data_IF_839733000193
#
_entry.id   IF_839733000193
#
_cell.length_a   1.000
_cell.length_b   1.000
_cell.length_c   1.000
_cell.angle_alpha   90.00
_cell.angle_beta   90.00
_cell.angle_gamma   90.00
#
_symmetry.space_group_name_H-M   'P 1'
#
loop_
_entity.id
_entity.type
_entity.pdbx_description
1 polymer ?
#
# COMPACT_ATOMS: atom_id res chain seq x y z
N UNK A 1 -14.31 18.49 26.97
CA UNK A 1 -13.49 18.57 26.93
C UNK A 1 -13.08 17.54 28.12
N UNK A 2 -12.23 16.43 27.16
CA UNK A 2 -11.89 14.94 27.89
C UNK A 2 -10.33 15.54 28.11
N UNK A 3 -10.23 15.19 29.61
CA UNK A 3 -8.76 15.03 30.10
C UNK A 3 -8.13 13.78 29.70
N UNK A 4 -8.80 12.72 28.83
CA UNK A 4 -8.22 11.70 28.89
C UNK A 4 -8.61 10.81 27.09
N UNK A 5 -8.75 11.59 25.97
CA UNK A 5 -8.87 11.08 24.78
C UNK A 5 -7.85 10.22 24.60
N UNK A 6 -8.31 9.13 24.05
CA UNK A 6 -7.04 8.21 23.11
C UNK A 6 -7.96 8.20 21.70
N UNK A 7 -7.11 7.50 20.67
CA UNK A 7 -8.17 6.55 19.89
C UNK A 7 -8.76 5.71 19.99
N UNK A 8 -8.41 4.48 21.33
CA UNK A 8 -9.60 3.76 21.45
C UNK A 8 -10.61 4.45 21.85
N UNK A 9 -10.58 5.27 23.07
CA UNK A 9 -11.72 6.03 23.53
C UNK A 9 -12.57 6.90 22.40
N UNK A 10 -11.95 7.46 20.97
CA UNK A 10 -12.48 8.17 19.91
C UNK A 10 -13.03 7.06 19.65
N UNK A 11 -12.47 6.16 19.33
CA UNK A 11 -13.26 5.26 18.30
C UNK A 11 -14.40 4.41 18.74
N UNK A 12 -14.56 4.33 20.41
CA UNK A 12 -15.84 3.82 20.52
C UNK A 12 -17.15 5.15 20.81
N UNK A 13 -16.59 6.23 20.93
CA UNK A 13 -17.21 7.44 20.52
C UNK A 13 -18.07 7.42 19.30
N UNK A 14 -17.10 7.52 18.17
CA UNK A 14 -17.49 7.15 16.72
C UNK A 14 -18.54 6.13 16.64
N UNK A 15 -18.15 4.71 17.29
CA UNK A 15 -18.99 3.05 16.94
C UNK A 15 -20.13 3.47 18.07
N UNK A 16 -20.01 4.51 19.23
CA UNK A 16 -21.43 5.01 19.74
C UNK A 16 -22.62 5.77 18.93
N UNK A 17 -21.85 6.41 18.15
CA UNK A 17 -22.38 7.17 17.40
C UNK A 17 -23.21 6.93 16.37
N UNK A 18 -22.21 6.07 15.35
CA UNK A 18 -22.74 5.06 14.21
C UNK A 18 -23.77 4.34 14.82
N UNK A 19 -24.06 4.08 16.22
CA UNK A 19 -24.71 2.63 16.31
C UNK A 19 -26.41 3.86 17.02
N UNK A 20 -26.25 4.76 16.94
CA UNK A 20 -27.16 5.11 17.28
C UNK A 20 -27.79 6.06 16.12
N UNK A 21 -27.22 6.27 14.87
CA UNK A 21 -27.78 6.20 13.91
C UNK A 21 -28.39 5.13 12.94
N UNK A 22 -27.87 3.96 13.39
CA UNK A 22 -28.84 2.78 13.09
C UNK A 22 -30.19 2.65 14.29
N UNK A 23 -30.15 2.47 15.28
CA UNK A 23 -30.97 3.01 16.22
C UNK A 23 -32.45 3.57 15.66
N UNK A 24 -31.52 4.82 14.73
CA UNK A 24 -32.94 6.11 14.37
C UNK A 24 -33.22 5.49 13.40
N UNK A 25 -32.89 4.92 12.24
CA UNK A 25 -33.54 3.96 11.07
C UNK A 25 -34.16 2.62 11.92
N UNK A 26 -33.34 1.87 12.59
CA UNK A 26 -33.90 0.58 12.95
C UNK A 26 -35.88 1.12 13.72
N UNK A 27 -36.10 2.07 13.95
CA UNK A 27 -37.14 2.45 15.00
C UNK A 27 -38.06 3.60 13.65
N UNK A 28 -37.55 3.82 12.80
CA UNK A 28 -38.26 4.25 12.12
C UNK A 28 -39.60 3.25 11.10
N UNK A 29 -40.23 3.87 10.27
CA UNK A 29 -41.68 2.86 9.69
C UNK A 29 -40.98 2.84 8.51
N UNK A 30 -40.75 1.11 8.40
CA UNK A 30 -40.05 0.70 7.10
C UNK A 30 -41.24 0.22 5.89
N UNK A 31 -42.07 0.54 6.16
CA UNK A 31 -43.13 0.49 4.93
C UNK A 31 -43.17 1.22 4.11
N UNK A 32 -42.10 2.11 3.58
CA UNK A 32 -42.15 3.47 2.87
C UNK A 32 -40.63 2.63 2.23
N UNK A 33 -40.27 2.44 2.79
CA UNK A 33 -38.25 2.54 2.58
C UNK A 33 -38.29 2.30 0.17
N UNK A 34 -37.60 2.71 0.56
CA UNK A 34 -37.24 2.91 -0.84
C UNK A 34 -35.94 1.92 -1.00
N UNK A 35 -34.87 2.03 -1.90
CA UNK A 35 -33.46 1.78 -1.88
C UNK A 35 -32.30 2.62 -1.22
N UNK A 36 -32.44 3.85 -1.21
CA UNK A 36 -31.85 4.65 -0.65
C UNK A 36 -31.82 4.06 1.02
N UNK A 37 -32.65 4.70 1.64
CA UNK A 37 -33.08 3.68 3.13
C UNK A 37 -32.54 2.91 3.56
N UNK A 38 -32.11 1.65 2.86
CA UNK A 38 -31.83 0.26 2.89
C UNK A 38 -30.50 0.80 2.62
N UNK A 39 -29.73 1.16 1.70
CA UNK A 39 -28.76 1.60 1.20
C UNK A 39 -28.08 2.33 2.29
N UNK A 40 -28.46 3.37 3.45
CA UNK A 40 -28.26 4.04 4.49
C UNK A 40 -27.54 2.96 5.30
N UNK A 41 -28.76 2.02 5.45
CA UNK A 41 -28.53 0.86 6.79
C UNK A 41 -27.86 0.24 6.41
N UNK A 42 -27.13 -0.42 5.39
CA UNK A 42 -26.05 -1.18 4.93
C UNK A 42 -24.63 -0.43 4.89
N UNK A 43 -24.54 0.96 4.11
CA UNK A 43 -23.70 1.68 4.55
C UNK A 43 -23.17 2.11 5.98
N UNK A 44 -23.89 2.31 7.00
CA UNK A 44 -23.34 2.12 8.66
C UNK A 44 -23.26 1.10 9.31
N UNK A 45 -23.86 0.00 9.05
CA UNK A 45 -23.39 -1.27 9.40
C UNK A 45 -21.86 -1.64 8.56
N UNK A 46 -21.70 -1.29 7.37
CA UNK A 46 -20.36 -1.38 6.66
C UNK A 46 -19.38 -0.60 7.30
N UNK A 47 -19.91 0.54 8.22
CA UNK A 47 -18.70 1.68 8.60
C UNK A 47 -18.29 0.80 9.89
N UNK A 48 -19.06 0.17 10.70
CA UNK A 48 -18.84 -0.46 12.00
C UNK A 48 -18.20 -1.65 11.62
N UNK A 49 -18.48 -2.72 10.49
CA UNK A 49 -17.69 -3.68 10.64
C UNK A 49 -16.65 -3.23 10.28
N UNK A 50 -16.21 -2.46 9.60
CA UNK A 50 -14.65 -1.99 8.57
C UNK A 50 -13.57 -1.82 9.74
N UNK A 51 -14.36 -0.69 10.92
CA UNK A 51 -14.00 0.11 11.90
C UNK A 51 -13.52 -1.10 12.57
N UNK A 52 -14.51 -2.04 13.18
CA UNK A 52 -13.77 -3.21 14.02
C UNK A 52 -12.82 -3.80 13.53
N UNK A 53 -13.23 -4.61 12.47
CA UNK A 53 -11.79 -4.89 11.76
C UNK A 53 -10.63 -4.54 11.22
N UNK A 54 -10.36 -3.05 11.09
CA UNK A 54 -8.98 -2.29 11.15
C UNK A 54 -9.10 -2.34 12.78
N UNK A 55 -9.20 -2.11 14.00
CA UNK A 55 -9.03 -1.73 15.23
C UNK A 55 -8.02 -3.36 15.26
N UNK A 56 -8.91 -4.66 15.40
CA UNK A 56 -8.56 -5.82 15.23
C UNK A 56 -7.41 -6.27 14.72
N UNK A 57 -7.28 -5.57 13.01
CA UNK A 57 -6.06 -6.00 12.31
C UNK A 57 -4.77 -5.49 12.83
N UNK A 58 -4.96 -4.08 12.85
CA UNK A 58 -3.81 -2.74 13.06
C UNK A 58 -3.09 -3.32 14.45
N UNK A 59 -3.56 -3.39 15.14
CA UNK A 59 -3.49 -3.69 16.83
C UNK A 59 -1.82 -4.46 16.80
N UNK A 60 -2.15 -5.86 16.06
CA UNK A 60 -0.59 -6.66 16.15
C UNK A 60 -0.15 -5.96 15.16
N UNK A 61 -0.29 -5.42 13.97
CA UNK A 61 0.72 -5.07 13.22
C UNK A 61 1.92 -4.12 14.08
N UNK A 62 1.46 -3.37 14.94
CA UNK A 62 2.16 -2.47 15.72
C UNK A 62 2.83 -3.28 17.00
N UNK A 63 4.18 -3.21 17.10
CA UNK A 63 5.12 -4.54 18.04
C UNK A 63 4.77 -5.45 19.01
N UNK A 64 5.77 -5.82 19.29
CA UNK A 64 4.58 -6.70 20.96
C UNK A 64 3.98 -6.44 21.97
N UNK A 65 3.77 -5.14 22.08
CA UNK A 65 2.48 -4.51 23.08
C UNK A 65 1.41 -3.88 21.79
N UNK A 66 1.67 -3.89 20.83
CA UNK A 66 1.05 -2.75 20.18
C UNK A 66 -0.34 -2.66 20.16
N UNK A 67 -1.35 -3.56 20.16
CA UNK A 67 -2.58 -3.23 20.24
C UNK A 67 -2.86 -1.94 21.80
N UNK A 68 -1.94 -2.01 22.65
CA UNK A 68 -2.44 -1.63 23.50
C UNK A 68 -1.25 -0.30 23.49
N UNK A 69 -0.54 0.06 22.93
CA UNK A 69 -0.11 1.05 22.43
C UNK A 69 -0.93 2.16 21.22
N UNK A 70 -1.52 0.81 20.06
CA UNK A 70 -2.71 2.11 19.58
C UNK A 70 -3.57 2.27 20.38
N UNK A 71 -4.14 1.63 20.73
CA UNK A 71 -5.49 1.98 21.80
C UNK A 71 -5.53 3.21 22.38
N UNK A 72 -4.14 3.24 23.04
CA UNK A 72 -3.85 4.37 24.17
C UNK A 72 -2.73 6.14 23.45
N UNK A 73 -3.10 5.56 21.91
CA UNK A 73 -2.26 6.59 21.08
C UNK A 73 -3.35 7.99 21.22
N UNK A 74 -2.11 9.47 21.84
CA UNK A 74 -2.90 10.53 21.85
C UNK A 74 -2.19 11.67 21.27
N UNK A 75 -1.48 10.93 20.50
CA UNK A 75 -0.42 12.38 19.46
C UNK A 75 -1.84 13.17 18.98
N UNK A 76 -1.62 14.14 19.06
CA UNK A 76 -2.46 15.68 18.11
C UNK A 76 -3.26 15.14 17.06
N UNK A 77 -2.32 14.88 15.90
CA UNK A 77 -2.80 14.37 14.79
C UNK A 77 -4.01 13.05 14.60
N UNK A 78 -3.70 12.07 15.43
CA UNK A 78 -4.08 11.06 15.05
C UNK A 78 -5.70 11.26 16.21
N UNK A 79 -5.44 12.19 16.99
CA UNK A 79 -6.85 12.60 17.59
C UNK A 79 -7.22 13.77 16.81
N UNK A 80 -7.00 14.64 16.33
CA UNK A 80 -7.48 15.54 15.78
C UNK A 80 -7.99 15.05 14.49
N UNK A 81 -7.81 13.96 13.59
CA UNK A 81 -8.51 13.11 12.53
C UNK A 81 -9.63 12.70 12.87
N UNK A 82 -9.55 11.69 13.82
CA UNK A 82 -10.52 11.13 14.47
C UNK A 82 -11.69 12.05 15.12
N UNK A 83 -11.17 13.22 15.51
CA UNK A 83 -12.13 14.01 16.11
C UNK A 83 -13.34 14.59 14.92
N UNK A 84 -12.68 15.18 13.65
CA UNK A 84 -13.16 15.53 12.95
C UNK A 84 -14.21 14.79 12.08
N UNK A 85 -13.90 13.19 11.84
CA UNK A 85 -14.33 12.19 11.67
C UNK A 85 -15.58 11.98 12.72
N UNK A 86 -15.63 12.32 14.04
CA UNK A 86 -16.53 11.97 14.94
C UNK A 86 -18.08 13.12 14.68
N UNK A 87 -17.43 14.23 14.11
CA UNK A 87 -18.26 15.34 13.93
C UNK A 87 -18.76 15.64 12.54
N UNK A 88 -18.62 14.75 11.78
CA UNK A 88 -18.85 14.40 10.38
C UNK A 88 -20.33 13.03 10.88
N UNK A 89 -20.08 11.78 11.37
CA UNK A 89 -21.25 11.76 12.34
C UNK A 89 -22.12 12.06 12.75
N UNK A 90 -21.58 12.66 13.89
CA UNK A 90 -22.45 13.10 14.65
C UNK A 90 -23.45 14.11 13.98
N UNK A 91 -22.94 14.89 12.82
CA UNK A 91 -23.97 16.10 11.79
C UNK A 91 -24.34 14.90 10.53
N UNK A 92 -24.12 13.62 10.72
CA UNK A 92 -25.22 12.54 9.75
C UNK A 92 -26.02 12.65 10.37
N UNK A 93 -25.94 12.38 11.87
CA UNK A 93 -26.91 11.61 12.52
C UNK A 93 -28.04 12.66 13.35
N UNK A 94 -27.85 13.74 13.14
CA UNK A 94 -28.58 15.29 13.28
C UNK A 94 -29.61 14.90 12.05
N UNK A 95 -29.13 14.89 10.97
CA UNK A 95 -29.48 15.19 9.62
C UNK A 95 -30.58 13.83 9.97
N UNK A 96 -30.35 12.64 10.39
CA UNK A 96 -31.30 11.38 10.55
C UNK A 96 -32.15 11.84 11.98
N UNK A 97 -31.50 12.38 12.57
CA UNK A 97 -32.81 12.43 13.55
C UNK A 97 -34.31 13.84 12.88
N UNK A 98 -33.58 14.65 12.17
CA UNK A 98 -34.63 15.43 11.81
C UNK A 98 -35.61 14.75 10.89
N UNK A 99 -34.55 13.72 9.88
CA UNK A 99 -35.90 12.97 8.82
C UNK A 99 -36.46 11.89 9.65
N UNK A 100 -35.93 11.72 10.85
CA UNK A 100 -36.89 10.38 11.49
C UNK A 100 -38.48 11.01 11.73
N UNK A 101 -38.44 12.60 12.12
CA UNK A 101 -38.98 13.64 13.25
C UNK A 101 -40.11 13.91 11.58
N UNK A 102 -39.61 14.04 10.29
CA UNK A 102 -40.23 15.17 9.27
C UNK A 102 -41.08 13.91 8.12
N UNK A 103 -40.22 12.47 8.09
CA UNK A 103 -40.83 11.37 7.35
C UNK A 103 -39.98 11.51 5.83
N UNK A 104 -40.72 11.18 4.97
CA UNK A 104 -40.18 11.43 3.25
C UNK A 104 -39.11 10.42 3.43
N UNK A 105 -38.58 10.18 1.60
CA UNK A 105 -37.61 9.57 1.30
C UNK A 105 -35.89 10.30 1.90
N UNK A 106 -34.74 9.48 1.91
CA UNK A 106 -33.76 10.19 2.71
C UNK A 106 -32.82 10.57 1.03
N UNK A 107 -32.11 11.43 1.44
CA UNK A 107 -31.45 12.27 0.03
C UNK A 107 -30.32 11.09 0.09
N UNK A 108 -29.83 10.89 -1.36
CA UNK A 108 -28.96 9.64 -2.14
C UNK A 108 -27.55 10.18 -1.53
N UNK A 109 -27.67 11.24 -1.47
CA UNK A 109 -25.95 12.33 -1.16
C UNK A 109 -25.27 11.62 0.47
N UNK A 110 -26.32 11.16 1.31
CA UNK A 110 -26.03 10.50 2.43
C UNK A 110 -25.23 9.63 2.35
N UNK A 111 -25.49 8.69 1.47
CA UNK A 111 -25.31 7.29 1.43
C UNK A 111 -23.68 7.38 0.95
N UNK A 112 -23.45 8.25 -0.11
CA UNK A 112 -22.26 8.92 -0.55
C UNK A 112 -21.31 9.30 0.41
N UNK A 113 -22.26 10.24 1.46
CA UNK A 113 -21.37 10.42 1.95
C UNK A 113 -20.75 9.82 3.51
N UNK A 114 -21.80 8.44 3.40
CA UNK A 114 -21.25 7.73 4.83
C UNK A 114 -20.16 7.05 4.12
N UNK A 115 -20.22 6.55 2.82
CA UNK A 115 -19.07 5.70 2.05
C UNK A 115 -17.83 6.64 2.23
N UNK A 116 -17.72 8.06 2.15
CA UNK A 116 -16.89 8.81 2.07
C UNK A 116 -16.05 8.99 3.87
N UNK A 117 -17.16 9.08 4.68
CA UNK A 117 -16.86 9.24 5.78
C UNK A 117 -15.82 7.87 6.02
N UNK A 118 -16.56 6.75 5.64
CA UNK A 118 -16.15 5.37 6.46
C UNK A 118 -14.77 4.95 5.48
N UNK A 119 -14.24 5.67 4.64
CA UNK A 119 -12.93 5.56 3.92
C UNK A 119 -11.55 6.18 4.70
N UNK A 120 -12.43 7.61 5.24
CA UNK A 120 -11.55 8.84 5.76
C UNK A 120 -11.57 8.18 7.06
N UNK A 121 -12.11 6.90 7.99
CA UNK A 121 -12.35 6.72 9.13
C UNK A 121 -11.19 5.42 9.01
N UNK A 122 -11.41 4.54 8.15
CA UNK A 122 -10.35 3.24 7.53
C UNK A 122 -9.05 3.96 7.77
N UNK A 123 -8.44 5.57 6.91
CA UNK A 123 -7.22 5.79 6.68
C UNK A 123 -6.77 6.85 8.06
N UNK A 124 -7.81 7.27 8.99
CA UNK A 124 -7.19 7.81 9.75
C UNK A 124 -7.36 6.68 11.16
N UNK A 125 -7.43 5.76 11.42
CA UNK A 125 -7.05 4.61 11.87
C UNK A 125 -5.97 3.68 11.47
N UNK A 126 -5.46 3.62 10.26
CA UNK A 126 -3.83 3.16 9.09
C UNK A 126 -3.08 4.23 9.63
N UNK A 127 -3.54 5.72 9.58
CA UNK A 127 -2.78 6.57 9.88
C UNK A 127 -1.65 6.80 11.38
N UNK A 128 -2.80 6.34 12.22
CA UNK A 128 -2.73 6.70 13.89
C UNK A 128 -1.75 5.15 14.07
N UNK A 129 -2.18 3.94 13.15
CA UNK A 129 -1.51 2.88 13.43
C UNK A 129 0.40 3.01 13.22
N UNK A 130 0.15 3.65 11.90
CA UNK A 130 1.13 4.13 11.00
C UNK A 130 2.09 4.95 12.24
N UNK A 131 1.46 6.20 12.66
CA UNK A 131 1.94 6.36 13.95
C UNK A 131 2.92 5.77 14.89
N UNK A 132 2.03 5.20 15.36
CA UNK A 132 2.48 3.91 16.75
C UNK A 132 3.79 3.17 15.98
N UNK A 133 3.82 2.96 14.80
CA UNK A 133 4.92 1.83 14.19
C UNK A 133 5.68 2.67 14.27
N UNK A 134 6.25 3.56 13.93
CA UNK A 134 7.07 4.92 12.99
C UNK A 134 7.98 4.72 14.72
N UNK A 135 7.12 5.11 15.39
CA UNK A 135 7.68 5.40 16.82
C UNK A 135 8.66 4.83 17.33
N UNK A 136 8.39 3.41 17.52
CA UNK A 136 8.60 1.77 17.59
C UNK A 136 9.52 1.44 17.07
N UNK A 137 10.29 1.80 15.98
CA UNK A 137 11.29 1.06 15.49
C UNK A 137 12.30 1.80 15.27
N UNK A 138 13.39 1.37 15.58
CA UNK A 138 14.95 1.95 14.73
C UNK A 138 15.36 0.92 13.85
N UNK A 139 14.61 0.11 12.79
CA UNK A 139 15.17 -0.75 12.16
C UNK A 139 14.47 -0.60 11.05
N UNK A 140 13.36 -0.31 10.42
CA UNK A 140 13.00 0.33 8.52
C UNK A 140 12.63 1.17 8.59
N UNK A 141 13.46 2.16 7.51
CA UNK A 141 12.93 3.37 6.98
C UNK A 141 11.63 3.19 6.28
N UNK A 142 10.92 1.98 5.33
CA UNK A 142 9.37 1.91 5.08
C UNK A 142 8.36 2.09 5.93
N UNK A 143 7.48 2.71 5.16
CA UNK A 143 6.40 2.77 5.70
C UNK A 143 5.40 1.33 6.48
N UNK A 144 4.22 1.42 7.27
CA UNK A 144 3.49 0.20 7.49
C UNK A 144 3.11 -0.22 6.25
N UNK A 145 2.22 0.42 5.58
CA UNK A 145 1.61 -0.26 4.45
C UNK A 145 2.76 -1.42 3.43
N UNK A 146 3.96 -0.55 3.57
CA UNK A 146 5.21 -1.12 2.41
C UNK A 146 5.42 -2.16 3.54
N UNK A 147 5.78 -2.42 4.41
CA UNK A 147 5.88 -3.43 5.29
C UNK A 147 5.09 -4.65 5.65
N UNK A 148 3.86 -4.36 5.39
CA UNK A 148 2.72 -5.33 5.45
C UNK A 148 2.97 -5.99 4.03
N UNK A 149 3.62 -5.44 3.01
CA UNK A 149 3.43 -6.15 1.57
C UNK A 149 4.68 -6.68 1.23
N UNK A 150 5.83 -6.29 2.07
CA UNK A 150 7.20 -6.62 1.99
C UNK A 150 7.01 -8.36 3.14
N UNK A 151 6.30 -8.31 3.81
CA UNK A 151 6.00 -9.45 5.08
C UNK A 151 5.30 -10.65 4.05
N UNK A 152 4.40 -10.52 3.36
CA UNK A 152 3.89 -11.25 2.17
C UNK A 152 4.78 -12.03 0.88
N UNK A 153 5.55 -10.66 0.65
CA UNK A 153 6.71 -11.15 -0.34
C UNK A 153 8.24 -12.16 0.44
N UNK A 154 7.80 -11.88 1.89
CA UNK A 154 9.29 -12.64 2.55
C UNK A 154 8.25 -14.24 3.07
N UNK A 155 6.67 -14.34 2.56
CA UNK A 155 6.26 -15.66 3.35
C UNK A 155 6.72 -17.00 2.53
N UNK A 156 7.74 -16.82 0.75
CA UNK A 156 7.77 -18.29 0.09
C UNK A 156 9.12 -18.50 0.90
N UNK A 157 10.08 -17.68 0.94
CA UNK A 157 11.73 -17.55 1.56
C UNK A 157 11.03 -18.13 3.04
N UNK A 158 10.47 -18.10 4.24
CA UNK A 158 10.29 -18.23 5.18
C UNK A 158 9.75 -19.94 4.86
N UNK A 159 9.11 -20.10 4.16
CA UNK A 159 8.13 -21.60 4.13
C UNK A 159 9.19 -22.72 3.22
N UNK A 160 10.46 -22.17 2.80
CA UNK A 160 10.77 -22.58 2.17
C UNK A 160 12.39 -22.91 3.74
N UNK A 161 12.61 -22.04 4.14
CA UNK A 161 13.50 -22.34 5.29
C UNK A 161 12.53 -23.63 6.41
N UNK A 162 11.47 -23.45 6.35
CA UNK A 162 10.83 -24.32 7.37
C UNK A 162 10.82 -25.40 6.19
N UNK A 163 11.21 -25.78 5.19
CA UNK A 163 11.49 -27.09 4.51
C UNK A 163 10.12 -27.66 3.84
N UNK A 164 8.95 -26.59 3.49
CA UNK A 164 8.01 -26.95 3.20
C UNK A 164 8.34 -25.98 1.25
N UNK A 165 7.76 -27.33 0.74
CA UNK A 165 8.36 -27.24 -1.27
C UNK A 165 7.31 -26.59 -1.47
N UNK A 166 7.05 -25.48 -2.18
CA UNK A 166 5.84 -24.97 -2.84
C UNK A 166 5.93 -25.76 -4.15
N UNK A 167 3.92 -26.04 -3.94
CA UNK A 167 2.97 -26.62 -5.59
C UNK A 167 3.30 -25.42 -6.50
N UNK A 168 2.34 -26.08 -7.30
CA UNK A 168 1.96 -24.66 -7.90
C UNK A 168 1.14 -24.07 -7.90
N UNK A 169 0.13 -24.85 -6.69
CA UNK A 169 -1.08 -24.33 -6.56
C UNK A 169 -0.69 -23.60 -5.34
N UNK A 170 0.44 -23.85 -4.00
CA UNK A 170 0.70 -22.41 -3.20
C UNK A 170 1.32 -21.05 -3.98
N UNK A 171 2.54 -22.02 -5.02
CA UNK A 171 2.67 -20.37 -5.85
C UNK A 171 1.73 -19.55 -6.58
N UNK A 172 0.77 -19.82 -6.99
CA UNK A 172 -0.41 -18.77 -7.11
C UNK A 172 -1.14 -18.38 -6.23
N UNK A 173 -1.15 -18.82 -4.98
CA UNK A 173 -1.54 -18.48 -3.59
C UNK A 173 -1.14 -17.37 -3.09
N UNK A 174 0.28 -17.29 -3.04
CA UNK A 174 1.55 -16.17 -2.98
C UNK A 174 1.15 -15.13 -4.03
N UNK A 175 1.17 -15.04 -4.71
CA UNK A 175 0.56 -14.14 -6.00
C UNK A 175 -0.39 -13.35 -5.90
N UNK A 176 -1.37 -14.00 -5.32
CA UNK A 176 -2.87 -13.33 -5.11
C UNK A 176 -2.96 -12.95 -3.96
N UNK A 177 -1.97 -13.33 -2.52
CA UNK A 177 -1.96 -12.63 -1.30
C UNK A 177 -0.96 -11.68 -1.27
N UNK A 178 -0.26 -11.52 -2.23
CA UNK A 178 1.14 -9.98 -2.63
C UNK A 178 -0.37 -9.26 -2.98
N UNK A 179 -1.14 -9.43 -3.85
CA UNK A 179 -1.74 -8.48 -4.59
C UNK A 179 -3.06 -8.30 -3.88
N UNK A 180 -3.76 -8.65 -2.81
CA UNK A 180 -4.29 -9.12 -1.96
C UNK A 180 -4.11 -7.60 -0.87
N UNK A 181 -2.81 -7.98 -0.62
CA UNK A 181 -1.72 -7.10 0.87
C UNK A 181 -1.67 -5.75 -0.25
N UNK A 182 -1.52 -5.34 -1.70
CA UNK A 182 -1.62 -4.29 -2.26
C UNK A 182 -2.30 -3.91 -2.10
N UNK A 183 -4.06 -4.29 -2.18
CA UNK A 183 -5.13 -3.65 -2.30
C UNK A 183 -5.67 -3.58 -0.81
N UNK A 184 -5.11 -3.91 0.08
CA UNK A 184 -5.44 -3.89 1.35
C UNK A 184 -4.80 -2.58 1.95
N UNK A 185 -3.18 -1.97 1.70
CA UNK A 185 -2.89 -0.70 1.91
C UNK A 185 -2.80 0.27 1.29
N UNK A 186 -3.80 0.07 0.22
CA UNK A 186 -3.82 1.73 -0.30
C UNK A 186 -4.61 1.30 -1.86
N UNK A 187 -5.01 2.42 -2.51
CA UNK A 187 -5.75 2.37 -3.39
C UNK A 187 -5.07 3.05 -4.75
N UNK A 188 -5.40 2.01 -5.97
CA UNK A 188 -5.26 2.96 -7.26
C UNK A 188 -6.39 3.61 -7.85
N UNK A 189 -5.65 5.00 -8.09
CA UNK A 189 -6.94 5.71 -8.81
C UNK A 189 -6.14 6.69 -9.99
N UNK A 190 -6.87 6.79 -11.24
CA UNK A 190 -6.65 7.47 -12.23
C UNK A 190 -5.89 8.88 -11.73
N UNK A 191 -4.52 9.38 -11.79
CA UNK A 191 -3.98 10.89 -12.06
C UNK A 191 -3.96 11.74 -12.98
N UNK A 192 -4.94 12.87 -13.20
CA UNK A 192 -4.69 13.26 -14.56
C UNK A 192 -5.43 12.70 -15.67
N UNK A 193 -5.42 13.25 -17.12
CA UNK A 193 -5.83 11.79 -17.66
C UNK A 193 -4.66 10.93 -18.74
N UNK A 194 -3.59 10.71 -18.26
CA UNK A 194 -2.69 9.67 -18.38
C UNK A 194 -2.37 8.53 -17.40
N UNK A 195 -1.68 9.16 -16.62
CA UNK A 195 -1.16 8.42 -15.32
C UNK A 195 -1.52 7.80 -14.14
N UNK A 196 -1.65 6.55 -13.68
CA UNK A 196 -2.03 5.90 -12.52
C UNK A 196 -1.29 6.27 -10.57
N UNK A 197 -1.75 6.95 -10.03
CA UNK A 197 -1.35 6.90 -9.23
C UNK A 197 -2.18 5.76 -7.62
N UNK A 198 -0.87 5.40 -7.31
CA UNK A 198 -1.51 4.35 -5.61
C UNK A 198 -1.10 5.31 -4.78
N UNK A 199 -2.11 5.28 -3.62
CA UNK A 199 -2.09 6.27 -2.20
C UNK A 199 -2.55 5.37 -1.66
N UNK A 200 -1.43 5.32 -0.73
CA UNK A 200 -0.74 4.57 0.43
C UNK A 200 -2.15 5.33 1.77
N UNK A 201 -2.58 4.63 2.08
CA UNK A 201 -4.12 4.78 3.26
C UNK A 201 -2.87 4.68 4.84
N UNK A 202 -1.74 4.46 5.14
CA UNK A 202 -0.84 4.15 6.00
C UNK A 202 -0.29 5.95 5.82
N UNK A 203 0.54 6.13 4.93
CA UNK A 203 1.67 7.63 5.13
C UNK A 203 0.64 8.20 4.11
N UNK A 204 -0.09 8.31 2.94
CA UNK A 204 -0.86 9.27 2.49
C UNK A 204 0.23 9.61 0.75
N UNK A 205 1.33 8.81 1.17
CA UNK A 205 2.35 8.70 -0.03
C UNK A 205 1.69 8.11 -1.16
N UNK A 206 2.25 9.12 -2.40
CA UNK A 206 1.66 8.57 -3.65
C UNK A 206 2.86 7.71 -4.18
N UNK A 207 2.37 6.90 -5.07
CA UNK A 207 3.53 6.27 -6.38
C UNK A 207 2.60 6.25 -7.84
N UNK A 208 3.67 7.13 -8.98
CA UNK A 208 2.61 7.34 -9.87
C UNK A 208 3.44 6.59 -10.98
N UNK A 209 2.60 6.16 -12.03
CA UNK A 209 3.23 5.20 -12.72
C UNK A 209 2.38 6.16 -13.90
N UNK A 210 3.57 7.22 -14.88
CA UNK A 210 3.33 7.69 -15.93
C UNK A 210 2.68 7.26 -17.36
N UNK A 211 1.60 7.72 -18.01
CA UNK A 211 1.03 6.89 -18.83
C UNK A 211 0.98 5.49 -19.13
N UNK A 212 -0.08 5.19 -18.53
CA UNK A 212 -0.39 3.90 -18.32
C UNK A 212 -2.07 3.62 -18.77
N UNK A 213 -2.81 2.94 -19.19
CA UNK A 213 -4.59 2.56 -19.44
C UNK A 213 -4.82 1.99 -18.43
N UNK A 214 -3.61 0.87 -17.56
CA UNK A 214 -4.04 -0.01 -16.53
C UNK A 214 -3.18 -1.01 -15.94
N UNK A 215 -3.31 -0.74 -14.36
CA UNK A 215 -2.13 -1.11 -13.96
C UNK A 215 -1.90 -2.72 -13.87
N UNK A 216 -0.56 -3.17 -14.40
CA UNK A 216 -0.27 -4.70 -14.56
C UNK A 216 -0.72 -5.59 -13.35
N UNK A 217 -1.07 -6.75 -13.35
CA UNK A 217 -1.25 -7.64 -12.47
C UNK A 217 -0.29 -8.82 -12.15
N UNK A 218 0.47 -8.77 -13.07
CA UNK A 218 1.03 -9.89 -13.59
C UNK A 218 2.47 -9.59 -13.57
N UNK A 219 3.61 -10.20 -13.35
CA UNK A 219 5.47 -9.93 -13.29
C UNK A 219 5.30 -10.45 -15.02
N UNK A 220 6.59 -9.68 -15.65
CA UNK A 220 7.29 -9.97 -16.75
C UNK A 220 7.74 -11.33 -16.76
N UNK A 221 8.22 -11.99 -15.86
CA UNK A 221 9.13 -13.27 -15.42
C UNK A 221 7.73 -14.32 -15.56
N UNK A 222 7.22 -14.33 -15.56
CA UNK A 222 5.93 -15.39 -15.29
C UNK A 222 5.39 -16.01 -16.40
N UNK A 223 5.55 -14.88 -17.62
CA UNK A 223 4.88 -15.03 -18.85
C UNK A 223 6.26 -15.59 -19.89
N UNK A 224 7.32 -15.69 -19.43
CA UNK A 224 8.64 -16.01 -19.95
C UNK A 224 8.80 -17.69 -19.48
N UNK A 225 8.61 -18.04 -18.79
CA UNK A 225 8.72 -20.21 -18.50
C UNK A 225 7.99 -20.44 -18.94
N UNK A 226 8.54 -21.56 -19.67
CA UNK A 226 7.36 -22.80 -19.83
C UNK A 226 7.66 -23.56 -18.53
N UNK A 227 6.69 -24.15 -17.88
CA UNK A 227 6.58 -24.92 -16.40
C UNK A 227 7.52 -25.69 -16.52
N UNK A 228 8.33 -26.75 -17.12
CA UNK A 228 9.29 -27.39 -17.29
C UNK A 228 10.38 -27.11 -16.77
N UNK A 229 10.93 -25.87 -16.89
CA UNK A 229 12.47 -25.26 -16.49
C UNK A 229 12.96 -24.90 -14.73
N UNK A 230 11.36 -24.89 -13.99
CA UNK A 230 11.49 -24.33 -12.51
C UNK A 230 12.63 -25.22 -11.44
N UNK A 231 14.01 -25.04 -11.97
CA UNK A 231 14.90 -25.16 -11.16
C UNK A 231 15.75 -24.46 -10.16
N UNK A 232 14.81 -23.03 -10.35
CA UNK A 232 15.12 -21.98 -9.40
C UNK A 232 14.18 -21.58 -8.47
N UNK A 233 14.43 -21.54 -6.94
CA UNK A 233 13.05 -21.40 -5.81
C UNK A 233 12.52 -20.07 -6.46
N UNK A 234 11.06 -20.50 -6.10
CA UNK A 234 10.18 -19.27 -6.39
C UNK A 234 10.42 -18.19 -5.23
N UNK A 235 10.87 -17.40 -5.98
CA UNK A 235 11.17 -15.70 -5.41
C UNK A 235 9.74 -14.81 -5.24
N UNK A 236 9.34 -14.54 -4.64
CA UNK A 236 8.13 -12.94 -4.29
C UNK A 236 9.00 -11.42 -4.33
N UNK A 237 10.45 -12.08 -3.37
CA UNK A 237 11.41 -10.89 -3.38
C UNK A 237 11.89 -10.33 -4.79
N UNK A 238 12.16 -9.02 -5.09
CA UNK A 238 12.36 -8.73 -6.30
C UNK A 238 13.70 -9.43 -6.17
N UNK A 239 14.10 -9.52 -7.57
CA UNK A 239 15.41 -9.59 -8.37
C UNK A 239 15.63 -9.83 -9.80
N UNK A 240 16.91 -9.47 -10.37
CA UNK A 240 17.15 -9.17 -11.48
C UNK A 240 15.77 -9.21 -12.56
N UNK A 241 15.24 -10.76 -12.63
CA UNK A 241 14.25 -11.20 -13.37
C UNK A 241 12.90 -10.70 -12.86
N UNK A 242 12.74 -10.54 -11.39
CA UNK A 242 11.12 -10.76 -11.57
C UNK A 242 10.44 -8.90 -10.68
N UNK A 243 11.12 -8.00 -10.77
CA UNK A 243 11.10 -7.00 -10.95
C UNK A 243 10.28 -6.04 -11.41
N UNK A 244 10.47 -6.36 -12.66
CA UNK A 244 9.29 -5.52 -14.00
C UNK A 244 7.98 -6.27 -14.22
N UNK A 245 6.94 -5.18 -14.51
CA UNK A 245 5.49 -5.95 -15.32
C UNK A 245 5.51 -5.11 -16.83
N UNK A 246 5.10 -5.84 -17.63
CA UNK A 246 4.23 -5.03 -18.83
C UNK A 246 3.24 -4.59 -18.90
N UNK A 247 3.17 -2.96 -19.32
CA UNK A 247 2.06 -2.52 -19.28
C UNK A 247 1.96 -2.28 -20.87
N UNK A 248 0.47 -0.98 -20.81
CA UNK A 248 0.26 -0.88 -21.88
C UNK A 248 0.07 0.83 -22.28
N UNK A 249 0.15 1.78 -22.66
CA UNK A 249 0.34 3.41 -22.63
C UNK A 249 -0.77 3.57 -22.76
N UNK A 250 -1.37 4.71 -22.22
CA UNK A 250 -2.75 5.28 -22.74
C UNK A 250 -2.94 6.37 -23.96
N UNK A 251 -1.73 6.95 -24.06
CA UNK A 251 -1.55 7.70 -25.39
C UNK A 251 -1.25 6.65 -26.51
N UNK A 252 -0.94 5.76 -26.83
CA UNK A 252 -0.27 4.75 -27.86
C UNK A 252 -0.95 3.54 -28.08
N UNK A 253 -1.72 2.66 -27.10
CA UNK A 253 -1.79 1.34 -27.01
C UNK A 253 -0.36 0.75 -27.59
N UNK A 254 1.04 1.15 -26.85
CA UNK A 254 1.62 0.77 -27.13
C UNK A 254 2.76 -0.36 -25.92
N UNK A 255 2.81 -1.56 -26.10
CA UNK A 255 3.86 -2.17 -25.08
C UNK A 255 4.55 -1.61 -24.07
N UNK A 256 4.37 -0.97 -22.43
CA UNK A 256 5.46 -0.16 -21.82
C UNK A 256 5.96 -1.50 -20.68
N UNK A 257 7.45 -1.55 -20.18
CA UNK A 257 7.86 -1.86 -19.07
C UNK A 257 8.22 -1.08 -18.07
N UNK A 258 7.23 -1.71 -16.76
CA UNK A 258 7.21 -0.71 -15.16
C UNK A 258 7.46 -1.74 -14.55
N UNK A 259 7.72 -0.80 -13.34
CA UNK A 259 8.26 -1.45 -12.37
C UNK A 259 6.82 -2.03 -11.51
N UNK A 260 6.80 -3.50 -11.31
CA UNK A 260 5.74 -4.01 -10.69
C UNK A 260 5.15 -3.41 -9.45
N UNK A 261 3.90 -3.34 -9.70
CA UNK A 261 3.28 -2.22 -8.14
C UNK A 261 3.64 -3.02 -7.13
N UNK A 262 3.85 -4.32 -6.57
CA UNK A 262 3.91 -5.38 -5.04
C UNK A 262 5.44 -4.71 -5.02
N UNK A 263 6.47 -4.47 -5.97
CA UNK A 263 7.33 -4.52 -5.65
C UNK A 263 7.95 -2.68 -5.10
N UNK A 264 7.26 -1.40 -6.13
CA UNK A 264 7.14 -0.42 -5.41
C UNK A 264 6.43 -0.08 -4.11
N UNK A 265 5.40 -0.69 -3.99
CA UNK A 265 4.42 -0.20 -2.47
C UNK A 265 5.39 -1.31 -1.62
N UNK A 266 5.98 -2.27 -1.94
CA UNK A 266 6.62 -2.87 -0.39
C UNK A 266 7.81 -1.95 -0.20
N UNK A 267 8.66 -1.17 -0.89
CA UNK A 267 9.55 -0.75 -0.76
C UNK A 267 9.49 0.89 -0.64
N UNK A 268 8.10 1.91 -0.28
CA UNK A 268 8.25 2.77 0.00
C UNK A 268 8.24 3.71 1.38
N UNK A 269 8.70 4.69 1.38
CA UNK A 269 9.12 5.20 2.71
C UNK A 269 8.22 6.17 2.51
N UNK A 270 8.01 7.21 4.19
CA UNK A 270 7.01 8.10 4.26
C UNK A 270 7.31 9.06 3.12
N UNK A 271 6.41 9.73 2.87
CA UNK A 271 6.73 11.32 2.18
C UNK A 271 7.44 12.17 3.43
N UNK A 272 8.51 13.14 2.50
CA UNK A 272 9.06 14.05 3.72
C UNK A 272 7.82 14.80 4.19
N UNK A 273 7.60 15.88 5.20
CA UNK A 273 6.57 16.83 5.64
C UNK A 273 6.39 17.69 4.26
N UNK A 274 5.07 18.04 3.95
CA UNK A 274 5.27 18.88 2.82
C UNK A 274 5.06 17.98 1.54
N UNK A 275 5.67 17.16 1.25
CA UNK A 275 5.87 16.13 -0.03
C UNK A 275 4.48 15.49 -0.03
N UNK A 276 4.14 14.98 -1.25
CA UNK A 276 3.00 14.10 -1.36
C UNK A 276 3.38 12.77 -2.12
N UNK A 277 4.44 12.76 -2.49
CA UNK A 277 5.47 11.56 -3.58
C UNK A 277 5.85 10.60 -2.36
N UNK A 278 5.81 9.90 -2.41
CA UNK A 278 6.60 8.52 -1.27
C UNK A 278 7.48 8.48 -2.47
N UNK A 279 9.14 8.66 -1.48
CA UNK A 279 10.28 8.03 -1.83
C UNK A 279 10.20 6.44 -1.87
N UNK A 280 11.13 5.51 -2.37
CA UNK A 280 11.68 4.93 -2.40
C UNK A 280 12.69 4.04 -1.55
N UNK A 281 12.67 2.42 -1.70
CA UNK A 281 14.54 2.43 -1.40
C UNK A 281 14.58 1.14 -2.24
N UNK A 282 15.81 1.15 -2.78
CA UNK A 282 16.00 -0.40 -3.86
C UNK A 282 16.32 -1.82 -3.29
N UNK A 283 15.34 -2.55 -3.47
CA UNK A 283 14.76 -3.79 -2.71
C UNK A 283 16.03 -4.69 -3.34
N UNK A 284 17.02 -4.33 -4.27
CA UNK A 284 18.78 -5.34 -4.41
C UNK A 284 19.36 -4.70 -4.12
N UNK A 285 19.65 -3.30 -3.99
CA UNK A 285 20.48 -2.36 -3.10
C UNK A 285 20.30 -2.65 -1.31
N UNK A 286 19.63 -2.48 -0.56
CA UNK A 286 19.56 -3.36 0.54
C UNK A 286 19.66 -5.01 0.72
N UNK A 287 19.29 -5.55 -0.20
CA UNK A 287 19.72 -7.13 0.24
C UNK A 287 20.96 -7.18 -0.18
N UNK A 288 21.91 -6.24 -0.93
CA UNK A 288 23.24 -6.74 -0.76
C UNK A 288 23.89 -5.43 0.47
N UNK A 289 23.54 -4.95 0.79
CA UNK A 289 23.94 -4.12 2.05
C UNK A 289 23.59 -4.83 3.21
N UNK A 290 22.69 -5.60 3.74
CA UNK A 290 22.66 -6.52 4.87
C UNK A 290 23.47 -8.02 4.49
N UNK A 291 23.76 -7.94 3.49
CA UNK A 291 25.24 -9.20 3.83
C UNK A 291 26.62 -8.18 4.34
N UNK A 292 26.73 -9.37 5.28
CA UNK A 292 28.23 -9.20 6.51
C UNK A 292 29.36 -9.04 4.70
N UNK A 293 30.52 -8.62 5.13
CA UNK A 293 31.26 -7.70 4.51
C UNK A 293 31.98 -8.70 4.62
N UNK A 294 32.68 -8.90 5.75
CA UNK A 294 33.83 -9.85 6.00
C UNK A 294 33.48 -10.69 7.63
N UNK A 295 33.79 -12.14 7.62
CA UNK A 295 33.72 -12.71 8.85
C UNK A 295 34.04 -12.25 10.36
N UNK A 296 35.49 -11.03 10.08
CA UNK A 296 35.87 -10.88 11.05
C UNK A 296 35.57 -9.23 11.16
N UNK A 297 34.65 -8.45 10.48
CA UNK A 297 34.50 -7.45 11.00
C UNK A 297 32.92 -6.83 11.50
N UNK A 298 33.06 -6.33 12.68
CA UNK A 298 32.63 -5.84 13.52
C UNK A 298 31.82 -4.63 13.17
N UNK A 299 31.80 -4.13 11.82
CA UNK A 299 31.77 -3.13 11.28
C UNK A 299 30.08 -2.68 11.11
N UNK A 300 29.06 -1.57 10.99
CA UNK A 300 27.74 -2.02 10.94
C UNK A 300 27.59 -2.25 9.65
N UNK A 301 26.59 -2.76 9.09
CA UNK A 301 26.66 -3.40 7.53
C UNK A 301 26.04 -2.02 6.78
N UNK A 302 26.60 -1.73 5.97
CA UNK A 302 26.64 -1.16 4.61
C UNK A 302 25.11 -1.03 4.51
N UNK A 303 24.48 0.21 4.48
CA UNK A 303 23.75 0.59 4.26
C UNK A 303 23.82 1.46 2.99
N UNK A 304 23.21 1.68 1.78
CA UNK A 304 23.37 2.41 0.85
C UNK A 304 22.43 3.67 1.14
N UNK A 305 22.26 4.69 1.46
CA UNK A 305 21.08 5.85 1.54
C UNK A 305 20.97 6.49 0.32
N UNK A 306 20.57 5.52 -0.61
CA UNK A 306 20.02 6.20 -2.46
C UNK A 306 18.49 5.40 -2.16
N UNK A 307 18.16 6.48 -1.12
CA UNK A 307 16.77 6.87 -1.79
C UNK A 307 16.53 7.35 -2.76
N UNK A 308 15.44 7.02 -3.52
CA UNK A 308 14.55 7.27 -4.69
C UNK A 308 13.16 8.29 -4.99
N UNK A 309 13.54 9.58 -5.24
CA UNK A 309 12.39 10.32 -4.92
C UNK A 309 11.46 9.96 -5.71
N UNK A 310 10.91 9.33 -6.66
CA UNK A 310 10.05 8.36 -7.41
C UNK A 310 10.14 7.21 -7.99
N UNK A 311 8.97 6.64 -8.33
CA UNK A 311 9.10 5.12 -9.28
C UNK A 311 9.51 5.51 -10.57
N UNK A 312 9.69 6.41 -11.27
CA UNK A 312 10.75 6.59 -11.89
C UNK A 312 12.25 6.67 -12.16
N UNK A 313 12.84 7.36 -11.35
CA UNK A 313 13.74 7.23 -10.47
C UNK A 313 14.38 6.01 -9.95
N UNK A 314 13.55 4.93 -9.13
CA UNK A 314 13.34 3.86 -8.88
C UNK A 314 14.10 3.10 -9.98
N UNK A 315 12.81 2.88 -11.30
CA UNK A 315 13.08 1.97 -12.20
C UNK A 315 14.06 2.51 -13.16
N UNK A 316 14.78 3.47 -13.48
CA UNK A 316 15.96 3.95 -14.13
C UNK A 316 17.44 3.60 -13.28
N UNK A 317 17.09 3.31 -12.23
CA UNK A 317 17.97 2.91 -11.52
C UNK A 317 17.65 1.19 -11.42
N UNK A 318 17.04 0.76 -11.63
CA UNK A 318 17.15 -0.94 -11.47
C UNK A 318 17.22 -1.11 -12.70
N UNK A 319 16.83 -0.67 -14.17
CA UNK A 319 17.49 -0.85 -15.29
C UNK A 319 18.70 -0.57 -15.89
N UNK A 320 19.76 0.14 -15.05
CA UNK A 320 21.02 0.57 -15.25
C UNK A 320 21.65 -0.27 -14.09
N UNK A 321 21.39 -0.70 -13.18
CA UNK A 321 22.25 -1.40 -11.68
C UNK A 321 21.70 -2.80 -11.40
N UNK A 322 20.60 -3.14 -11.93
CA UNK A 322 19.89 -4.48 -11.69
C UNK A 322 19.26 -5.13 -12.86
N UNK A 323 19.66 -4.27 -14.22
CA UNK A 323 18.93 -4.54 -15.50
C UNK A 323 19.58 -6.03 -15.97
N UNK A 324 18.71 -7.45 -16.63
CA UNK A 324 19.35 -8.18 -16.90
C UNK A 324 20.37 -7.71 -18.34
N UNK A 325 21.67 -7.57 -18.05
CA UNK A 325 22.86 -7.23 -18.69
C UNK A 325 22.19 -7.95 -20.53
N UNK A 326 21.34 -7.45 -21.14
CA UNK A 326 21.82 -7.84 -22.68
C UNK A 326 22.37 -6.97 -23.11
N UNK A 327 23.55 -6.86 -22.61
CA UNK A 327 24.42 -6.05 -23.60
C UNK A 327 25.10 -7.16 -24.64
N UNK A 328 24.73 -6.39 -25.82
CA UNK A 328 25.57 -7.23 -27.15
C UNK A 328 26.85 -7.69 -26.94
N UNK A 329 27.10 -8.38 -26.11
CA UNK A 329 28.76 -8.25 -26.42
C UNK A 329 29.22 -8.93 -28.21
N UNK A 330 29.52 -7.72 -28.12
CA UNK A 330 30.14 -7.39 -30.31
C UNK A 330 30.95 -6.44 -29.38
N UNK A 331 32.07 -6.64 -28.80
CA UNK A 331 33.59 -5.96 -28.75
C UNK A 331 33.98 -6.06 -30.15
N UNK A 332 34.29 -5.31 -31.37
CA UNK A 332 34.77 -5.95 -32.44
C UNK A 332 36.20 -6.27 -32.00
N UNK A 333 36.92 -7.25 -31.63
CA UNK A 333 38.14 -7.20 -31.11
C UNK A 333 39.01 -7.45 -32.75
N UNK A 334 40.09 -6.42 -32.71
CA UNK A 334 40.79 -6.62 -34.07
C UNK A 334 40.43 -6.03 -35.43
N UNK A 335 41.22 -4.90 -35.37
CA UNK A 335 41.81 -4.55 -36.61
C UNK A 335 42.73 -3.26 -36.14
N UNK A 336 44.04 -4.38 -36.30
CA UNK A 336 45.66 -3.64 -36.08
C UNK A 336 45.72 -2.49 -37.10
N UNK A 337 46.26 -1.76 -36.49
CA UNK A 337 46.61 -0.29 -36.74
C UNK A 337 47.48 -0.15 -37.40
N UNK A 338 47.68 -0.15 -39.16
CA UNK A 338 48.06 0.18 -40.45
C UNK A 338 47.97 1.49 -40.14
N UNK A 339 49.21 2.22 -40.28
CA UNK A 339 49.81 3.58 -41.05
C UNK A 339 49.20 3.61 -42.04
N UNK A 340 47.87 4.81 -42.48
CA UNK A 340 49.05 6.24 -43.29
C UNK A 340 47.73 7.02 -42.98
N UNK A 341 48.38 8.07 -43.11
CA UNK A 341 48.13 9.99 -43.08
C UNK A 341 47.24 9.85 -44.50
N UNK A 342 46.21 10.81 -44.52
CA UNK A 342 46.19 11.96 -45.56
C UNK A 342 45.14 12.66 -45.64
N UNK A 343 45.62 13.80 -45.20
CA UNK A 343 45.21 15.39 -45.53
C UNK A 343 43.99 15.31 -46.47
N UNK A 344 42.99 16.65 -45.63
CA UNK A 344 42.82 17.71 -46.83
C UNK A 344 42.63 18.88 -45.40
#
# INVERSE_FOLDING_TARGET
MGVFDSVGTLLADIANIISDGQRILSLSDKRHWGQDEREQERALNSVLDEARKDFQELGPLVNGNGRSQYEHDRRHESMEELRAILGKFQALNERLKDWSRSGGPIDPTWVRETYTIKRELHRAQCRAAMRVFTSAREASQRCLGAFIVQRKQRAPLRDAKAGIKPDETTLERYYKEELIACKAVGTFQRFGDQDIAFVCDFCDGHLVWEDLERMPTVRSSTRAVPPSSLSSPVSLLPNTSNWQASGVTNCGQHQKQVIFAPVAIANHIIPTHGDWEAKLLCPLCEEIGEQPQDEDDDEDPYRPDEEFDDVKSLQEHLEWQHGTATLPIGLPTTTTAENNCLVM
#
